data_IF_703036910196
#
_entry.id   IF_703036910196
#
_cell.length_a   1.000
_cell.length_b   1.000
_cell.length_c   1.000
_cell.angle_alpha   90.00
_cell.angle_beta   90.00
_cell.angle_gamma   90.00
#
_symmetry.space_group_name_H-M   'P 1'
#
loop_
_entity.id
_entity.type
_entity.pdbx_description
1 polymer ?
#
# COMPACT_ATOMS: atom_id res chain seq x y z
N UNK A 1 5.65 -45.36 -62.46
CA UNK A 1 5.23 -46.63 -62.30
C UNK A 1 4.85 -47.12 -60.99
N UNK A 2 3.63 -47.69 -60.98
CA UNK A 2 3.33 -48.43 -59.92
C UNK A 2 2.56 -47.66 -58.72
N UNK A 3 0.97 -47.12 -58.19
CA UNK A 3 0.11 -48.31 -58.50
C UNK A 3 0.00 -48.91 -56.67
N UNK A 4 -0.60 -48.99 -56.02
CA UNK A 4 -2.21 -48.74 -55.93
C UNK A 4 -2.72 -48.83 -53.92
N UNK A 5 -3.66 -48.50 -54.32
CA UNK A 5 -4.95 -49.10 -53.58
C UNK A 5 -5.15 -48.73 -52.04
N UNK A 6 -6.28 -48.08 -51.52
CA UNK A 6 -7.21 -48.52 -50.98
C UNK A 6 -7.47 -49.31 -49.42
N UNK A 7 -7.76 -48.53 -48.45
CA UNK A 7 -8.65 -48.77 -47.80
C UNK A 7 -9.65 -47.76 -46.51
N UNK A 8 -10.98 -47.65 -47.22
CA UNK A 8 -12.06 -46.91 -46.15
C UNK A 8 -11.88 -47.96 -45.03
N UNK A 9 -11.68 -47.29 -44.23
CA UNK A 9 -13.05 -47.55 -42.77
C UNK A 9 -13.66 -45.92 -42.51
N UNK A 10 -15.02 -46.24 -42.42
CA UNK A 10 -15.83 -45.35 -41.90
C UNK A 10 -15.58 -45.81 -40.14
N UNK A 11 -15.27 -44.52 -39.84
CA UNK A 11 -15.79 -43.93 -38.26
C UNK A 11 -17.20 -42.90 -38.30
N UNK A 12 -18.37 -42.82 -38.04
CA UNK A 12 -19.15 -42.54 -37.79
C UNK A 12 -18.76 -41.91 -36.54
N UNK A 13 -18.47 -40.67 -36.64
CA UNK A 13 -18.50 -39.28 -34.92
C UNK A 13 -19.81 -39.23 -34.98
N UNK A 14 -20.30 -39.59 -33.82
CA UNK A 14 -21.79 -39.11 -33.66
C UNK A 14 -21.43 -37.63 -33.17
N UNK A 15 -22.38 -36.84 -33.47
CA UNK A 15 -22.32 -35.68 -33.23
C UNK A 15 -23.66 -35.09 -32.37
N UNK A 16 -23.27 -34.81 -31.10
CA UNK A 16 -23.69 -34.68 -30.17
C UNK A 16 -24.19 -32.89 -30.30
N UNK A 17 -25.64 -32.55 -30.13
CA UNK A 17 -25.61 -31.38 -30.23
C UNK A 17 -25.06 -30.53 -29.19
N UNK A 18 -24.47 -29.25 -29.46
CA UNK A 18 -23.78 -28.42 -28.66
C UNK A 18 -24.42 -27.58 -27.85
N UNK A 19 -25.84 -27.08 -28.32
CA UNK A 19 -27.38 -26.64 -27.89
C UNK A 19 -27.39 -26.90 -26.30
N UNK A 20 -27.42 -27.97 -25.78
CA UNK A 20 -27.27 -28.46 -24.87
C UNK A 20 -26.63 -27.98 -23.62
N UNK A 21 -25.04 -28.24 -23.58
CA UNK A 21 -24.47 -27.61 -22.72
C UNK A 21 -24.37 -26.17 -22.91
N UNK A 22 -24.62 -25.36 -23.41
CA UNK A 22 -24.64 -23.80 -23.75
C UNK A 22 -26.36 -23.46 -23.24
N UNK A 23 -26.96 -24.37 -22.82
CA UNK A 23 -28.51 -24.03 -21.71
C UNK A 23 -27.94 -24.27 -20.64
N UNK A 24 -27.33 -25.29 -19.75
CA UNK A 24 -26.83 -25.25 -18.63
C UNK A 24 -25.94 -24.56 -17.98
N UNK A 25 -25.07 -24.35 -18.85
CA UNK A 25 -24.16 -23.02 -18.41
C UNK A 25 -24.67 -21.59 -18.23
N UNK A 26 -25.77 -21.04 -19.14
CA UNK A 26 -26.26 -19.83 -19.02
C UNK A 26 -27.43 -20.24 -18.10
N UNK A 27 -27.87 -21.13 -17.92
CA UNK A 27 -28.82 -21.30 -16.70
C UNK A 27 -28.20 -20.76 -15.50
N UNK A 28 -26.75 -21.86 -15.17
CA UNK A 28 -26.14 -21.53 -13.69
C UNK A 28 -25.39 -20.75 -13.75
N UNK A 29 -25.38 -19.90 -14.58
CA UNK A 29 -24.70 -17.92 -14.47
C UNK A 29 -25.81 -16.86 -14.35
N UNK A 30 -27.42 -17.31 -14.80
CA UNK A 30 -28.54 -17.02 -14.50
C UNK A 30 -29.19 -16.94 -12.89
N UNK A 31 -28.70 -18.50 -11.95
CA UNK A 31 -28.78 -18.95 -10.67
C UNK A 31 -28.02 -17.58 -9.66
N UNK A 32 -26.98 -17.68 -10.23
CA UNK A 32 -26.09 -16.85 -9.23
C UNK A 32 -26.23 -15.52 -9.32
N UNK A 33 -27.18 -14.79 -10.13
CA UNK A 33 -27.92 -13.47 -10.28
C UNK A 33 -28.94 -13.20 -9.40
N UNK A 34 -29.56 -14.45 -8.81
CA UNK A 34 -31.25 -13.95 -8.14
C UNK A 34 -30.89 -13.66 -6.58
N UNK A 35 -30.73 -12.98 -6.00
CA UNK A 35 -31.61 -12.61 -4.91
C UNK A 35 -31.22 -11.01 -4.36
N UNK A 36 -30.12 -10.32 -4.85
CA UNK A 36 -29.59 -8.74 -4.41
C UNK A 36 -30.65 -7.90 -4.73
N UNK A 37 -31.09 -7.25 -4.33
CA UNK A 37 -32.02 -6.33 -4.93
C UNK A 37 -31.34 -5.24 -5.34
N UNK A 38 -31.35 -5.35 -6.80
CA UNK A 38 -30.70 -4.46 -8.02
C UNK A 38 -30.16 -2.82 -7.29
N UNK A 39 -29.15 -2.18 -6.20
CA UNK A 39 -29.13 -1.15 -5.89
C UNK A 39 -29.31 0.03 -6.97
N UNK A 40 -30.11 0.94 -7.18
CA UNK A 40 -30.42 1.82 -7.87
C UNK A 40 -29.72 3.38 -6.96
N UNK A 41 -28.49 3.98 -7.84
CA UNK A 41 -27.88 5.00 -7.28
C UNK A 41 -28.82 6.03 -7.07
N UNK A 42 -28.76 6.88 -5.90
CA UNK A 42 -29.67 8.02 -5.60
C UNK A 42 -29.38 9.24 -6.77
N UNK A 43 -30.06 10.22 -7.12
CA UNK A 43 -29.53 11.36 -8.20
C UNK A 43 -28.48 11.98 -7.29
N UNK A 44 -28.59 12.33 -6.01
CA UNK A 44 -27.29 12.97 -5.65
C UNK A 44 -27.27 11.74 -4.21
N UNK A 45 -25.96 11.60 -3.86
CA UNK A 45 -25.62 10.79 -3.35
C UNK A 45 -25.88 11.92 -1.65
N UNK A 46 -25.96 11.27 -0.30
CA UNK A 46 -26.43 11.51 1.09
C UNK A 46 -25.73 10.95 1.63
N UNK A 47 -24.44 11.39 2.71
CA UNK A 47 -24.04 10.65 3.73
C UNK A 47 -25.02 10.01 5.03
N UNK A 48 -24.44 8.87 5.08
CA UNK A 48 -25.04 8.25 6.61
C UNK A 48 -24.18 7.28 7.33
N UNK A 49 -24.40 7.47 8.94
CA UNK A 49 -23.40 7.12 9.49
C UNK A 49 -22.86 5.72 9.16
N UNK A 50 -24.03 4.70 8.57
CA UNK A 50 -23.73 3.06 8.24
C UNK A 50 -23.13 3.27 6.71
N UNK A 51 -22.66 4.15 6.01
CA UNK A 51 -22.00 4.12 4.90
C UNK A 51 -20.71 4.20 5.37
N UNK A 52 -19.71 2.76 4.71
CA UNK A 52 -18.54 2.81 4.77
C UNK A 52 -18.09 1.30 5.80
N UNK A 53 -18.85 1.24 6.27
CA UNK A 53 -19.09 -0.31 7.03
C UNK A 53 -18.25 0.25 8.83
N UNK A 54 -17.05 -0.91 8.93
CA UNK A 54 -16.39 -0.95 9.79
C UNK A 54 -15.25 0.66 10.64
N UNK A 55 -15.53 1.26 8.93
CA UNK A 55 -14.34 2.38 9.01
C UNK A 55 -15.54 3.65 8.74
N UNK A 56 -16.36 3.29 8.81
CA UNK A 56 -17.66 4.78 8.76
C UNK A 56 -17.41 6.02 9.85
N UNK A 57 -16.93 5.78 10.75
CA UNK A 57 -16.70 6.53 11.51
C UNK A 57 -15.16 7.44 11.40
N UNK A 58 -14.53 6.92 10.28
CA UNK A 58 -12.69 7.45 10.18
C UNK A 58 -13.09 8.31 8.79
N UNK A 59 -14.28 7.98 8.45
CA UNK A 59 -14.29 8.31 6.20
C UNK A 59 -16.13 9.43 6.68
N UNK A 60 -15.73 10.61 6.27
CA UNK A 60 -16.57 11.56 6.33
C UNK A 60 -16.70 12.59 4.74
N UNK A 61 -17.50 12.95 4.04
CA UNK A 61 -17.35 13.67 3.07
C UNK A 61 -17.06 15.21 2.99
N UNK A 62 -16.67 15.60 4.25
CA UNK A 62 -16.27 16.90 4.54
C UNK A 62 -14.57 16.73 5.15
N UNK A 63 -14.22 18.10 5.18
CA UNK A 63 -12.98 18.48 5.55
C UNK A 63 -13.09 18.92 6.83
N UNK A 64 -11.77 18.99 7.49
CA UNK A 64 -11.24 20.29 8.51
C UNK A 64 -11.44 19.78 9.94
N UNK A 65 -11.31 20.26 10.57
CA UNK A 65 -10.88 19.58 12.56
C UNK A 65 -12.37 19.27 12.83
N UNK A 66 -12.69 18.57 13.57
CA UNK A 66 -14.07 18.12 14.53
C UNK A 66 -14.06 18.47 15.70
N UNK A 67 -12.16 18.41 16.29
CA UNK A 67 -12.09 18.90 17.73
C UNK A 67 -10.55 20.00 17.79
N UNK A 68 -11.21 20.37 19.06
CA UNK A 68 -9.92 21.11 19.54
C UNK A 68 -8.67 20.06 19.89
N UNK A 69 -7.54 20.13 19.46
CA UNK A 69 -6.54 19.05 20.18
C UNK A 69 -5.49 19.77 19.44
N UNK A 70 -4.37 20.00 20.23
CA UNK A 70 -3.21 20.26 19.98
C UNK A 70 -2.14 19.27 20.02
N UNK A 71 -0.97 19.34 18.74
CA UNK A 71 0.16 18.12 18.97
C UNK A 71 1.07 18.03 19.95
N UNK A 72 1.27 17.39 20.18
CA UNK A 72 2.75 17.22 21.32
C UNK A 72 3.89 17.63 20.06
N UNK A 73 4.63 18.05 21.04
CA UNK A 73 6.27 18.34 20.54
C UNK A 73 7.78 18.08 21.74
N UNK A 74 8.40 16.88 20.90
CA UNK A 74 9.58 16.55 21.59
C UNK A 74 10.79 17.57 21.04
N UNK A 75 11.95 17.03 21.72
CA UNK A 75 13.11 17.40 21.55
C UNK A 75 13.86 17.91 20.22
N UNK A 76 13.49 16.78 19.61
CA UNK A 76 14.10 16.70 17.94
C UNK A 76 13.42 17.43 16.71
N UNK A 77 14.31 18.04 15.62
CA UNK A 77 13.32 18.88 15.01
C UNK A 77 12.70 18.01 13.86
N UNK A 78 12.46 16.94 13.50
CA UNK A 78 11.71 16.29 12.95
C UNK A 78 10.63 15.81 13.30
N UNK A 79 9.17 16.07 13.61
CA UNK A 79 8.19 15.50 14.34
C UNK A 79 6.84 14.77 13.22
N UNK A 80 7.42 13.74 13.55
CA UNK A 80 6.24 12.91 12.81
C UNK A 80 5.23 12.10 13.52
N UNK A 81 3.82 12.36 13.09
CA UNK A 81 2.89 12.35 13.47
C UNK A 81 2.27 11.09 12.43
N UNK A 82 2.36 9.95 12.91
CA UNK A 82 2.30 8.92 12.29
C UNK A 82 1.39 7.28 13.10
N UNK A 83 0.79 6.60 12.68
CA UNK A 83 0.74 5.06 12.72
C UNK A 83 0.97 4.13 11.85
N UNK A 84 1.49 3.29 12.05
CA UNK A 84 2.62 2.05 11.74
C UNK A 84 1.73 1.30 10.32
N UNK A 85 1.06 2.03 9.61
CA UNK A 85 0.29 1.63 8.59
C UNK A 85 1.24 1.05 7.78
N UNK A 86 0.68 0.90 6.32
CA UNK A 86 2.09 1.20 5.23
C UNK A 86 2.66 2.58 5.20
N UNK A 87 1.64 3.43 5.15
CA UNK A 87 1.95 4.56 4.72
C UNK A 87 3.16 5.36 5.60
N UNK A 88 2.67 5.16 6.99
CA UNK A 88 3.32 5.58 8.07
C UNK A 88 5.04 5.31 8.24
N UNK A 89 4.79 2.99 7.59
CA UNK A 89 6.02 2.72 7.83
C UNK A 89 6.73 3.37 6.86
N UNK A 90 6.44 3.52 5.75
CA UNK A 90 7.61 4.72 5.11
C UNK A 90 8.60 5.51 5.50
N UNK A 91 8.04 5.92 6.50
CA UNK A 91 8.58 7.38 6.76
C UNK A 91 9.27 7.01 8.07
N UNK A 92 8.91 6.20 8.81
CA UNK A 92 9.96 5.61 9.76
C UNK A 92 10.62 4.81 9.27
N UNK A 93 10.75 4.09 8.22
CA UNK A 93 12.06 3.21 7.59
C UNK A 93 12.59 4.26 6.85
N UNK A 94 12.13 5.21 6.47
CA UNK A 94 13.06 6.39 5.82
C UNK A 94 14.32 7.36 6.99
N UNK A 95 13.30 7.43 8.26
CA UNK A 95 13.85 7.76 9.04
C UNK A 95 15.51 7.00 9.82
N UNK A 96 15.29 6.08 9.44
CA UNK A 96 15.75 5.11 10.46
C UNK A 96 17.05 4.41 9.38
N UNK A 97 16.96 4.48 8.05
CA UNK A 97 17.68 4.40 6.87
C UNK A 97 18.99 5.91 7.11
N UNK A 98 18.24 6.89 7.27
CA UNK A 98 19.16 8.11 7.39
C UNK A 98 19.89 8.16 8.45
N UNK A 99 19.50 7.32 9.58
CA UNK A 99 20.04 7.32 10.85
C UNK A 99 20.91 6.25 11.20
N UNK A 100 20.79 5.05 10.51
CA UNK A 100 22.14 3.72 9.82
C UNK A 100 22.84 4.42 9.33
N UNK A 101 22.58 5.22 8.29
CA UNK A 101 23.82 5.53 7.33
C UNK A 101 24.42 6.75 7.88
N UNK A 102 24.25 7.01 9.45
CA UNK A 102 25.13 8.20 10.17
C UNK A 102 24.34 9.74 10.12
N UNK A 103 23.37 9.78 9.89
CA UNK A 103 23.08 11.25 9.64
C UNK A 103 22.04 11.54 10.67
N UNK A 104 22.83 12.17 11.62
CA UNK A 104 22.41 12.45 12.97
C UNK A 104 21.21 13.78 13.07
N UNK A 105 21.38 13.93 12.20
CA UNK A 105 20.00 15.48 11.71
C UNK A 105 18.81 14.96 11.30
N UNK A 106 18.68 13.66 10.76
CA UNK A 106 17.31 12.59 11.38
C UNK A 106 16.78 12.44 12.40
N UNK A 107 17.92 12.55 13.35
CA UNK A 107 16.89 12.15 14.98
C UNK A 107 15.52 12.77 14.76
N UNK A 108 14.75 12.26 15.47
CA UNK A 108 13.01 12.48 15.16
C UNK A 108 11.95 12.29 16.17
N UNK A 109 11.27 12.87 16.63
CA UNK A 109 10.08 12.41 17.94
C UNK A 109 8.55 11.81 16.59
N UNK A 110 8.30 10.65 16.98
CA UNK A 110 7.16 10.02 16.63
C UNK A 110 6.04 9.50 17.76
N UNK A 111 5.07 10.41 16.99
CA UNK A 111 3.96 10.58 18.22
C UNK A 111 2.53 9.58 17.22
N UNK A 112 2.33 8.63 18.35
CA UNK A 112 0.83 8.04 17.97
C UNK A 112 -0.11 9.22 17.21
N UNK A 113 -0.67 8.43 16.56
CA UNK A 113 -1.98 9.27 16.01
C UNK A 113 -2.95 7.83 15.89
N UNK A 114 -3.95 7.67 16.87
CA UNK A 114 -4.83 7.08 16.56
C UNK A 114 -6.27 7.00 15.93
N UNK A 115 -5.99 6.91 14.70
CA UNK A 115 -7.64 6.86 13.82
C UNK A 115 -8.34 5.92 14.10
N UNK A 116 -8.35 5.39 14.90
CA UNK A 116 -9.25 4.62 15.66
C UNK A 116 -10.53 5.53 16.53
N UNK A 117 -9.87 6.85 17.17
CA UNK A 117 -10.37 7.22 18.40
C UNK A 117 -10.90 8.77 17.36
N UNK A 118 -9.82 9.08 16.60
CA UNK A 118 -10.12 10.21 15.57
C UNK A 118 -9.12 11.29 15.44
N UNK A 119 -8.28 11.07 16.43
CA UNK A 119 -7.09 11.79 16.05
C UNK A 119 -6.53 12.72 15.41
N UNK A 120 -6.63 11.96 13.97
CA UNK A 120 -6.30 12.85 12.74
C UNK A 120 -7.58 14.01 12.44
N UNK A 121 -8.21 14.27 13.09
CA UNK A 121 -9.37 14.94 13.26
C UNK A 121 -9.17 16.14 14.11
N UNK A 122 -8.56 16.35 14.83
CA UNK A 122 -7.77 17.26 15.67
C UNK A 122 -7.43 18.24 15.27
N UNK A 123 -7.66 19.74 15.65
CA UNK A 123 -7.47 21.13 15.13
C UNK A 123 -5.95 21.01 14.69
N UNK A 124 -4.98 21.07 15.65
CA UNK A 124 -3.31 20.54 15.77
C UNK A 124 -2.88 19.71 14.31
N UNK A 125 -3.43 18.69 14.09
CA UNK A 125 -2.93 17.59 13.21
C UNK A 125 -3.85 18.19 11.74
N UNK A 126 -4.89 18.66 11.71
CA UNK A 126 -4.89 19.11 10.18
C UNK A 126 -4.53 20.48 9.86
N UNK A 127 -4.24 21.10 10.97
CA UNK A 127 -3.23 22.42 10.65
C UNK A 127 -1.89 22.20 9.86
N UNK A 128 -1.33 20.84 10.45
CA UNK A 128 -0.07 20.12 9.45
C UNK A 128 -0.81 19.55 7.85
N UNK A 129 -1.76 18.77 8.39
CA UNK A 129 -2.62 18.42 6.95
C UNK A 129 -3.53 18.12 6.88
N UNK A 130 -3.97 19.29 5.84
CA UNK A 130 -5.32 19.16 5.52
C UNK A 130 -6.54 18.32 5.01
N UNK A 131 -5.90 16.93 4.56
CA UNK A 131 -6.44 15.89 4.19
C UNK A 131 -6.75 14.64 5.58
N UNK A 132 -6.12 15.41 6.67
CA UNK A 132 -7.06 14.59 8.08
C UNK A 132 -6.27 12.85 7.77
N UNK A 133 -4.89 12.43 7.07
CA UNK A 133 -4.75 11.16 7.12
C UNK A 133 -2.82 11.29 7.56
N UNK A 134 -2.77 10.69 8.11
CA UNK A 134 -1.14 9.86 8.57
C UNK A 134 -0.64 9.37 7.22
N UNK A 135 0.67 9.71 7.63
CA UNK A 135 1.90 10.43 8.13
C UNK A 135 1.40 11.96 8.00
N UNK A 136 1.98 12.81 8.79
CA UNK A 136 2.11 14.26 8.40
C UNK A 136 3.48 14.32 9.51
N UNK A 137 4.42 15.41 8.48
CA UNK A 137 5.91 15.54 9.40
C UNK A 137 5.83 17.23 9.55
N UNK A 138 6.26 17.33 10.78
CA UNK A 138 6.76 19.06 10.97
C UNK A 138 8.13 19.13 11.23
N UNK A 139 8.55 19.80 10.36
CA UNK A 139 10.23 20.37 10.57
C UNK A 139 10.49 21.50 11.09
N UNK A 140 10.74 21.71 11.86
CA UNK A 140 11.20 22.56 13.02
C UNK A 140 12.50 23.14 13.16
N UNK A 141 13.73 22.14 12.01
CA UNK A 141 15.01 22.38 12.35
C UNK A 141 15.47 24.17 11.89
N UNK A 142 14.20 24.45 10.91
CA UNK A 142 14.77 26.18 10.28
C UNK A 142 14.06 26.85 11.53
N UNK A 143 14.23 28.55 11.06
CA UNK A 143 13.65 30.01 11.38
C UNK A 143 12.48 29.78 11.14
N UNK A 144 11.78 28.89 10.17
CA UNK A 144 10.28 29.15 9.64
C UNK A 144 10.07 27.46 9.87
N UNK A 145 8.48 26.69 10.43
CA UNK A 145 8.62 24.85 10.46
C UNK A 145 7.92 24.97 8.86
N UNK A 146 8.10 23.83 8.61
CA UNK A 146 7.95 23.70 7.04
C UNK A 146 6.80 22.24 7.40
N UNK A 147 5.84 21.96 6.95
CA UNK A 147 4.47 20.91 7.21
C UNK A 147 4.72 19.92 5.66
N UNK A 148 4.80 18.98 6.16
CA UNK A 148 4.88 17.72 4.89
C UNK A 148 3.78 16.90 5.16
N UNK A 149 3.26 16.77 3.85
CA UNK A 149 2.20 15.54 4.07
C UNK A 149 1.54 15.10 2.65
N UNK A 150 1.40 14.06 3.10
CA UNK A 150 1.44 12.71 1.93
C UNK A 150 2.80 12.08 2.02
N UNK A 151 2.70 10.92 2.50
CA UNK A 151 4.13 9.97 2.60
C UNK A 151 5.09 9.61 1.31
N UNK A 152 4.31 10.06 0.41
CA UNK A 152 5.58 10.27 -0.96
C UNK A 152 6.45 11.34 -0.82
N UNK A 153 5.43 12.84 -0.33
CA UNK A 153 5.56 13.99 -0.29
C UNK A 153 7.28 13.65 0.57
N UNK A 154 6.82 13.42 1.88
CA UNK A 154 7.99 13.23 3.09
C UNK A 154 8.72 12.57 2.66
N UNK A 155 9.32 11.05 1.87
CA UNK A 155 10.14 10.36 1.61
C UNK A 155 10.99 11.75 0.33
N UNK A 156 9.97 12.57 -0.23
CA UNK A 156 11.20 13.08 -1.41
C UNK A 156 11.94 14.43 -0.51
N UNK A 157 11.19 14.80 0.64
CA UNK A 157 11.33 16.14 1.03
C UNK A 157 12.41 15.39 1.95
N UNK A 158 12.73 14.53 2.77
CA UNK A 158 13.57 13.99 3.74
C UNK A 158 14.77 13.62 2.69
N UNK A 159 14.79 12.67 1.15
CA UNK A 159 15.69 12.77 0.23
C UNK A 159 16.49 13.83 0.24
N UNK A 160 16.02 14.79 -0.23
CA UNK A 160 16.67 16.17 -0.87
C UNK A 160 17.18 16.72 0.55
N UNK A 161 16.46 17.15 1.68
CA UNK A 161 17.24 17.58 2.84
C UNK A 161 18.69 16.78 3.45
N UNK A 162 18.46 15.19 2.87
CA UNK A 162 19.69 14.66 3.65
C UNK A 162 20.77 14.35 2.06
N UNK A 163 20.31 14.65 1.13
CA UNK A 163 21.03 14.19 -0.10
C UNK A 163 21.36 12.48 -0.36
N UNK A 164 20.02 11.91 0.16
CA UNK A 164 19.96 10.52 0.20
C UNK A 164 19.12 9.61 -0.32
N UNK A 165 19.10 8.36 -0.69
CA UNK A 165 18.27 7.34 -1.22
C UNK A 165 17.53 8.30 -2.63
N UNK A 166 17.82 9.18 -3.25
CA UNK A 166 17.27 9.73 -4.74
C UNK A 166 18.43 10.04 -5.42
N UNK A 167 18.25 9.43 -6.49
CA UNK A 167 19.41 9.95 -7.42
C UNK A 167 19.74 11.69 -7.77
N UNK A 168 21.08 11.69 -7.83
CA UNK A 168 21.15 13.35 -7.93
C UNK A 168 20.97 13.83 -9.55
N UNK A 169 20.81 15.07 -8.95
CA UNK A 169 20.57 15.92 -10.29
C UNK A 169 21.48 15.58 -11.80
N UNK A 170 22.20 15.35 -11.35
CA UNK A 170 23.74 14.65 -12.27
C UNK A 170 23.19 13.47 -13.08
N UNK A 171 22.48 12.66 -12.58
CA UNK A 171 21.69 11.62 -12.72
C UNK A 171 20.32 11.70 -13.87
N UNK A 172 19.89 12.73 -14.66
CA UNK A 172 18.63 12.72 -14.49
C UNK A 172 17.81 11.47 -15.02
N UNK A 173 18.04 11.15 -16.09
CA UNK A 173 17.62 9.62 -16.00
C UNK A 173 17.26 8.95 -14.83
N UNK A 174 18.18 8.35 -14.02
CA UNK A 174 17.79 7.61 -13.09
C UNK A 174 17.10 8.30 -12.12
N UNK A 175 17.20 9.62 -11.84
CA UNK A 175 16.56 10.16 -11.32
C UNK A 175 14.53 10.18 -11.22
N UNK A 176 14.19 10.35 -12.79
CA UNK A 176 13.18 10.24 -12.91
C UNK A 176 12.45 9.15 -13.34
N UNK A 177 13.22 8.27 -13.12
CA UNK A 177 12.48 6.85 -13.04
C UNK A 177 12.60 6.34 -11.81
N UNK A 178 13.28 6.95 -10.99
CA UNK A 178 13.03 6.75 -9.41
C UNK A 178 12.01 7.51 -8.79
N UNK A 179 11.75 8.82 -9.45
CA UNK A 179 10.70 9.68 -8.86
C UNK A 179 8.71 8.94 -9.74
N UNK A 180 9.39 8.08 -11.01
CA UNK A 180 7.89 7.97 -11.39
C UNK A 180 7.76 6.46 -11.01
N UNK A 181 8.81 5.87 -10.13
CA UNK A 181 8.21 4.69 -9.66
C UNK A 181 7.79 4.79 -8.11
N UNK A 182 8.34 6.39 -7.16
CA UNK A 182 7.58 6.89 -6.53
C UNK A 182 6.03 7.56 -6.62
N UNK A 183 5.86 8.50 -8.07
CA UNK A 183 4.13 8.03 -8.08
C UNK A 183 3.71 7.45 -8.75
N UNK A 184 4.10 6.13 -9.43
CA UNK A 184 3.32 5.06 -9.46
C UNK A 184 3.01 4.34 -8.12
N UNK A 185 3.39 4.61 -7.10
CA UNK A 185 3.31 3.52 -5.67
C UNK A 185 1.60 4.91 -5.22
N UNK A 186 2.13 6.19 -5.13
CA UNK A 186 1.31 6.70 -4.73
C UNK A 186 -0.09 6.93 -5.78
N UNK A 187 -0.24 6.69 -6.98
CA UNK A 187 -1.57 6.52 -7.60
C UNK A 187 -1.74 4.93 -7.35
N UNK A 188 -0.81 3.52 -7.27
CA UNK A 188 -1.69 2.35 -7.13
C UNK A 188 -2.11 1.89 -5.67
N UNK A 189 -1.43 2.34 -4.37
CA UNK A 189 -1.74 1.82 -3.32
C UNK A 189 -3.39 1.86 -2.92
N UNK A 190 -3.79 3.02 -3.43
CA UNK A 190 -5.36 2.99 -3.63
C UNK A 190 -6.24 1.78 -3.63
N UNK A 191 -5.97 1.37 -5.16
CA UNK A 191 -6.39 -0.16 -5.50
C UNK A 191 -5.80 -1.34 -4.58
N UNK A 192 -4.51 -1.12 -4.19
CA UNK A 192 -4.39 -2.68 -2.88
C UNK A 192 -5.27 -1.97 -1.48
N UNK A 193 -5.06 -0.85 -1.03
CA UNK A 193 -5.75 -0.97 0.07
C UNK A 193 -7.04 -0.51 0.25
N UNK A 194 -7.23 0.89 -0.42
CA UNK A 194 -8.58 1.01 -0.44
C UNK A 194 -9.59 0.14 -1.28
N UNK A 195 -9.61 0.05 -2.22
CA UNK A 195 -10.35 -1.16 -2.76
C UNK A 195 -9.74 -2.54 -2.51
N UNK A 196 -8.88 -3.22 -3.33
CA UNK A 196 -9.04 -4.85 -2.71
C UNK A 196 -9.07 -4.86 -0.99
N UNK A 197 -8.26 -4.92 -0.27
CA UNK A 197 -8.29 -4.77 0.94
C UNK A 197 -9.53 -4.31 1.76
N UNK A 198 -10.19 -3.11 1.12
CA UNK A 198 -11.74 -3.11 1.93
C UNK A 198 -12.55 -3.93 1.39
N UNK A 199 -12.28 -4.59 0.16
CA UNK A 199 -13.58 -5.51 -0.24
C UNK A 199 -13.36 -6.82 0.55
N UNK A 200 -12.16 -7.28 0.54
CA UNK A 200 -11.72 -8.64 0.68
C UNK A 200 -11.62 -9.05 1.99
N UNK A 201 -10.83 -7.75 2.93
CA UNK A 201 -10.75 -8.05 4.24
C UNK A 201 -11.63 -7.46 5.35
N UNK A 202 -12.04 -6.50 5.04
CA UNK A 202 -12.69 -5.44 5.54
C UNK A 202 -14.79 -5.15 5.25
N UNK A 203 -14.34 -5.65 4.27
CA UNK A 203 -16.49 -4.96 3.94
C UNK A 203 -17.10 -6.17 4.87
N UNK A 204 -18.20 -5.88 5.32
CA UNK A 204 -18.84 -6.80 6.01
C UNK A 204 -19.18 -7.74 5.07
N UNK A 205 -19.94 -8.04 3.91
CA UNK A 205 -20.22 -8.72 3.25
C UNK A 205 -19.62 -8.75 2.22
N UNK A 206 -19.11 -10.15 1.64
CA UNK A 206 -17.77 -10.39 0.25
C UNK A 206 -18.79 -10.41 -0.70
N UNK A 207 -18.97 -9.18 -1.68
CA UNK A 207 -19.38 -9.54 -2.98
C UNK A 207 -18.10 -9.76 -4.21
N UNK A 208 -18.45 -10.64 -4.71
CA UNK A 208 -17.24 -11.07 -5.79
C UNK A 208 -17.09 -10.27 -7.02
N UNK A 209 -17.81 -9.06 -7.36
CA UNK A 209 -17.84 -8.26 -8.25
C UNK A 209 -16.56 -7.47 -8.02
N UNK A 210 -16.38 -6.55 -6.75
CA UNK A 210 -15.22 -5.85 -5.92
C UNK A 210 -14.10 -6.47 -5.95
N UNK A 211 -14.42 -7.31 -5.50
CA UNK A 211 -13.23 -8.19 -4.48
C UNK A 211 -12.64 -8.81 -6.53
N UNK A 212 -13.05 -9.16 -7.29
CA UNK A 212 -12.48 -9.71 -8.62
C UNK A 212 -12.17 -8.36 -9.27
N UNK A 213 -12.29 -7.76 -9.49
CA UNK A 213 -11.79 -6.31 -9.91
C UNK A 213 -10.83 -6.00 -9.45
N UNK A 214 -10.83 -5.63 -7.95
CA UNK A 214 -9.86 -5.16 -7.39
C UNK A 214 -8.73 -6.30 -7.39
N UNK A 215 -8.58 -7.39 -7.25
CA UNK A 215 -7.84 -8.89 -7.18
C UNK A 215 -7.00 -8.80 -8.59
N UNK A 216 -7.61 -8.40 -9.94
CA UNK A 216 -7.01 -8.13 -11.25
C UNK A 216 -6.08 -7.32 -11.62
N UNK A 217 -6.78 -6.08 -10.74
CA UNK A 217 -5.79 -4.79 -10.26
C UNK A 217 -4.31 -5.18 -9.52
N UNK A 218 -4.41 -5.62 -8.43
CA UNK A 218 -3.38 -5.97 -7.61
C UNK A 218 -2.14 -6.90 -8.20
N UNK A 219 -3.17 -8.39 -8.75
CA UNK A 219 -2.04 -9.07 -9.51
C UNK A 219 -1.53 -8.56 -11.02
N UNK A 220 -1.97 -7.17 -11.35
CA UNK A 220 -1.24 -6.59 -12.44
C UNK A 220 -0.31 -5.90 -12.11
N UNK A 221 -0.72 -5.02 -10.92
CA UNK A 221 0.64 -4.16 -10.86
C UNK A 221 1.53 -5.12 -9.97
N UNK A 222 1.39 -6.70 -9.16
CA UNK A 222 2.64 -7.44 -8.83
C UNK A 222 3.30 -7.91 -9.68
N UNK A 223 2.63 -8.15 -10.89
CA UNK A 223 3.13 -8.59 -11.97
C UNK A 223 4.07 -7.42 -12.84
N UNK A 224 3.90 -5.91 -12.84
CA UNK A 224 4.76 -5.11 -13.16
C UNK A 224 5.78 -4.89 -12.47
N UNK A 225 5.70 -5.29 -11.18
CA UNK A 225 6.62 -4.81 -10.39
C UNK A 225 7.57 -6.24 -10.06
N UNK A 226 6.97 -7.53 -10.81
CA UNK A 226 7.98 -8.56 -11.14
C UNK A 226 8.42 -8.47 -11.87
N UNK A 227 8.09 -8.15 -13.15
CA UNK A 227 9.08 -8.02 -14.71
C UNK A 227 10.08 -6.87 -14.56
N UNK A 228 9.70 -5.45 -13.55
CA UNK A 228 10.76 -4.90 -13.37
C UNK A 228 12.22 -5.54 -12.49
N UNK A 229 11.87 -6.26 -11.36
CA UNK A 229 12.73 -6.87 -11.03
C UNK A 229 13.29 -8.11 -11.32
N UNK A 230 12.50 -8.51 -12.34
CA UNK A 230 13.55 -9.54 -12.92
C UNK A 230 15.19 -10.03 -13.14
N UNK A 231 15.55 -8.51 -13.57
CA UNK A 231 17.06 -8.53 -14.11
C UNK A 231 17.48 -7.35 -13.24
N UNK A 232 16.98 -6.69 -12.09
CA UNK A 232 17.64 -5.61 -10.91
C UNK A 232 17.56 -6.04 -10.00
N UNK A 233 17.95 -5.66 -8.85
CA UNK A 233 18.05 -5.81 -7.53
C UNK A 233 16.96 -5.12 -7.00
N UNK A 234 16.67 -3.94 -6.96
CA UNK A 234 16.16 -2.79 -6.65
C UNK A 234 15.47 -2.13 -7.68
N UNK A 235 14.09 -1.55 -7.76
CA UNK A 235 13.44 -0.43 -8.62
C UNK A 235 14.25 0.46 -9.62
N UNK A 236 15.94 1.06 -9.07
CA UNK A 236 16.15 1.71 -9.80
C UNK A 236 17.62 1.17 -9.34
N UNK A 237 17.85 0.38 -10.55
CA UNK A 237 18.75 -0.87 -10.60
C UNK A 237 19.48 -1.66 -9.64
N UNK A 238 20.98 -1.54 -9.05
CA UNK A 238 21.16 -1.22 -8.08
C UNK A 238 21.53 -0.83 -6.99
N UNK A 239 20.55 0.69 -6.62
CA UNK A 239 20.36 1.45 -6.09
C UNK A 239 19.09 1.57 -5.58
N UNK A 240 19.26 1.26 -3.90
CA UNK A 240 18.34 1.00 -3.29
C UNK A 240 17.95 2.67 -2.69
N UNK A 241 16.36 3.03 -3.25
CA UNK A 241 16.07 4.40 -3.19
C UNK A 241 14.80 4.65 -2.17
N UNK A 242 14.06 6.26 -2.51
CA UNK A 242 13.32 6.30 -1.77
C UNK A 242 12.11 5.21 -2.68
N UNK A 243 12.06 4.95 -4.20
CA UNK A 243 10.46 3.88 -4.62
C UNK A 243 10.88 2.60 -4.01
N UNK A 244 11.75 2.11 -3.28
CA UNK A 244 11.97 0.88 -2.92
C UNK A 244 11.19 1.08 -1.55
N UNK A 245 11.44 1.84 -0.95
CA UNK A 245 11.26 2.42 0.48
C UNK A 245 9.46 2.60 0.90
N UNK A 246 9.30 3.48 -0.71
CA UNK A 246 7.16 3.42 -0.95
C UNK A 246 6.85 2.18 -1.43
N UNK A 247 6.75 1.53 -2.03
CA UNK A 247 6.71 0.52 -2.12
C UNK A 247 6.67 -0.88 -1.72
N UNK A 248 7.63 -1.08 -1.06
CA UNK A 248 7.74 -2.02 0.19
C UNK A 248 6.86 -2.16 0.93
N UNK A 249 6.11 -1.54 1.80
CA UNK A 249 5.27 -1.34 2.89
C UNK A 249 3.58 -2.05 2.43
N UNK A 250 3.72 -1.81 1.43
CA UNK A 250 2.52 -2.07 0.53
C UNK A 250 2.43 -3.68 -0.34
N UNK A 251 3.34 -3.49 -0.86
CA UNK A 251 3.31 -4.73 -1.96
C UNK A 251 4.66 -5.63 -1.34
N UNK A 252 5.96 -5.24 -0.55
CA UNK A 252 6.66 -6.09 0.24
C UNK A 252 5.73 -7.01 1.25
N UNK A 253 5.10 -6.29 2.09
CA UNK A 253 4.37 -6.59 3.14
C UNK A 253 3.39 -7.84 2.73
N UNK A 254 2.25 -7.23 1.45
CA UNK A 254 1.51 -8.03 0.90
C UNK A 254 2.36 -9.65 0.31
N UNK A 255 2.80 -9.90 -0.82
CA UNK A 255 4.08 -10.92 -0.79
C UNK A 255 4.43 -11.40 0.48
N UNK A 256 4.83 -11.01 1.60
CA UNK A 256 5.17 -11.62 2.51
C UNK A 256 4.14 -12.33 3.38
N UNK A 257 2.90 -12.04 3.27
CA UNK A 257 1.99 -12.87 3.64
C UNK A 257 1.42 -11.95 4.91
N UNK A 258 1.88 -10.53 5.08
CA UNK A 258 1.73 -10.01 6.48
C UNK A 258 0.18 -8.91 6.30
N UNK A 259 -0.42 -8.64 4.97
CA UNK A 259 -1.53 -7.59 4.72
C UNK A 259 -2.86 -8.80 4.26
N UNK A 260 -3.66 -8.38 5.11
CA UNK A 260 -5.08 -9.12 4.73
C UNK A 260 -5.29 -10.44 4.77
N UNK A 261 -4.61 -11.51 5.11
CA UNK A 261 -4.20 -13.01 4.71
C UNK A 261 -4.58 -13.44 3.31
N UNK A 262 -3.92 -12.71 2.43
CA UNK A 262 -4.77 -12.44 1.13
C UNK A 262 -3.72 -13.05 0.08
N UNK A 263 -2.53 -13.89 0.51
CA UNK A 263 -1.01 -14.09 -0.01
C UNK A 263 -1.43 -15.62 -0.88
N UNK A 264 -1.87 -16.35 -0.36
CA UNK A 264 -2.80 -17.67 -0.75
C UNK A 264 -4.01 -17.15 -2.26
N UNK A 265 -5.19 -16.48 -1.54
CA UNK A 265 -5.65 -15.55 -2.46
C UNK A 265 -5.39 -15.31 -4.02
N UNK A 266 -4.10 -14.43 -4.07
CA UNK A 266 -3.51 -13.50 -4.87
C UNK A 266 -2.68 -14.62 -5.45
N UNK A 267 -2.38 -15.85 -5.07
CA UNK A 267 -0.95 -16.91 -5.51
C UNK A 267 0.00 -15.66 -5.76
N UNK A 268 0.73 -15.13 -4.55
CA UNK A 268 1.65 -13.79 -3.96
C UNK A 268 3.48 -15.12 -4.36
N UNK A 269 3.18 -15.91 -4.27
CA UNK A 269 4.31 -17.11 -3.97
C UNK A 269 4.73 -17.17 -5.84
N UNK A 270 3.71 -17.00 -6.72
CA UNK A 270 4.03 -17.02 -8.41
C UNK A 270 4.83 -15.68 -8.41
N UNK A 271 5.34 -14.73 -7.82
CA UNK A 271 6.28 -13.34 -7.98
C UNK A 271 7.46 -13.21 -7.50
N UNK A 272 8.32 -14.48 -7.70
CA UNK A 272 9.30 -14.18 -7.40
C UNK A 272 10.87 -13.26 -6.83
N UNK A 273 10.54 -12.75 -8.19
CA UNK A 273 11.47 -11.46 -7.94
C UNK A 273 10.87 -10.27 -7.05
N UNK A 274 9.64 -9.84 -6.73
CA UNK A 274 9.08 -9.20 -5.94
C UNK A 274 9.08 -10.09 -4.50
N UNK A 275 9.04 -11.14 -4.33
CA UNK A 275 9.41 -12.08 -3.17
C UNK A 275 10.89 -11.55 -2.20
N UNK A 276 11.69 -12.25 -3.69
CA UNK A 276 13.10 -12.06 -3.96
C UNK A 276 13.77 -10.75 -2.94
N UNK A 277 13.20 -9.74 -3.50
CA UNK A 277 13.10 -8.27 -3.49
C UNK A 277 12.64 -7.97 -1.64
N UNK A 278 11.23 -8.04 -1.46
CA UNK A 278 10.82 -7.76 -0.29
C UNK A 278 11.77 -8.49 1.07
N UNK A 279 12.16 -9.69 0.54
CA UNK A 279 13.03 -10.38 1.81
C UNK A 279 14.19 -9.57 1.77
N UNK A 280 15.29 -8.97 1.05
CA UNK A 280 16.11 -8.56 0.70
C UNK A 280 15.90 -6.97 1.59
N UNK A 281 14.57 -6.70 1.55
CA UNK A 281 14.66 -5.36 1.96
C UNK A 281 14.10 -5.65 3.59
N UNK A 282 13.73 -6.35 4.22
CA UNK A 282 12.94 -6.63 5.03
C UNK A 282 14.02 -7.06 6.10
N UNK A 283 15.51 -7.75 5.60
CA UNK A 283 16.41 -8.04 6.42
C UNK A 283 17.04 -6.93 6.78
N UNK A 284 16.88 -5.81 6.73
CA UNK A 284 17.70 -4.50 6.53
C UNK A 284 17.30 -4.30 8.21
N UNK A 285 18.49 -3.74 8.78
CA UNK A 285 18.06 -3.42 10.64
C UNK A 285 17.64 -2.68 10.45
N UNK A 286 17.63 -1.38 9.54
CA UNK A 286 16.95 -0.01 9.81
C UNK A 286 15.34 -0.38 8.86
N UNK A 287 15.08 -1.03 8.46
CA UNK A 287 13.50 -1.42 8.20
C UNK A 287 13.11 -2.63 9.76
N UNK A 288 13.67 -2.97 9.73
CA UNK A 288 13.11 -3.48 11.06
C UNK A 288 12.42 -3.34 12.12
N UNK A 289 13.69 -1.98 12.32
CA UNK A 289 13.32 -0.99 13.50
C UNK A 289 12.19 0.39 12.91
N UNK A 290 12.61 0.81 11.62
CA UNK A 290 11.26 1.10 11.12
C UNK A 290 9.89 0.83 11.13
N UNK A 291 9.33 -0.25 10.96
CA UNK A 291 8.38 -1.12 11.13
C UNK A 291 7.89 -0.98 12.47
N UNK A 292 8.68 -1.13 13.38
CA UNK A 292 8.27 -1.38 14.96
C UNK A 292 7.57 -0.18 15.58
N UNK A 293 8.38 1.47 14.76
CA UNK A 293 8.15 2.79 15.15
C UNK A 293 6.40 3.22 15.06
N UNK A 294 5.24 3.35 16.00
CA UNK A 294 3.87 4.21 15.53
C UNK A 294 3.14 2.77 16.11
N UNK A 295 3.91 1.34 16.47
CA UNK A 295 3.08 0.06 16.19
C UNK A 295 2.85 0.41 17.81
N UNK A 296 1.24 -0.33 17.65
CA UNK A 296 0.53 -0.33 18.99
C UNK A 296 -0.32 -1.71 18.89
N UNK A 297 0.20 -2.54 18.15
CA UNK A 297 -0.50 -4.01 18.02
C UNK A 297 0.42 -4.95 17.40
N UNK A 298 -0.02 -6.44 17.97
CA UNK A 298 0.79 -7.36 17.35
C UNK A 298 1.71 -7.94 19.13
N UNK A 299 2.35 -8.56 18.83
CA UNK A 299 2.92 -8.90 19.51
C UNK A 299 3.89 -7.78 20.61
N UNK A 300 4.05 -8.03 21.54
CA UNK A 300 5.02 -6.42 22.77
C UNK A 300 6.01 -6.24 22.39
N UNK A 301 7.15 -6.85 22.09
CA UNK A 301 8.32 -6.48 21.71
C UNK A 301 8.47 -6.16 20.35
N UNK A 302 7.38 -6.18 19.27
CA UNK A 302 7.54 -5.38 18.52
C UNK A 302 6.23 -4.11 18.15
N UNK A 303 5.98 -3.77 19.52
CA UNK A 303 5.26 -2.02 19.58
C UNK A 303 6.52 -1.63 20.34
N UNK A 304 6.15 -0.13 19.37
CA UNK A 304 7.20 0.93 19.94
C UNK A 304 5.88 2.36 19.54
N UNK A 305 4.94 2.40 20.41
CA UNK A 305 3.42 3.27 20.21
C UNK A 305 4.03 4.54 19.79
N UNK A 306 5.22 5.09 20.79
CA UNK A 306 6.19 6.29 20.05
C UNK A 306 7.42 6.16 20.13
N UNK A 307 8.41 6.94 19.47
CA UNK A 307 10.27 6.86 19.50
C UNK A 307 10.51 8.18 19.93
N UNK A 308 11.53 8.50 21.21
CA UNK A 308 12.03 9.79 21.55
C UNK A 308 13.32 9.48 20.87
N UNK A 309 13.95 8.51 20.81
CA UNK A 309 15.41 8.27 21.28
C UNK A 309 15.78 6.88 20.28
N UNK A 310 16.60 6.61 19.89
CA UNK A 310 17.06 5.31 19.37
C UNK A 310 16.87 4.02 20.65
N UNK A 311 17.05 4.26 22.43
CA UNK A 311 17.11 3.29 22.98
C UNK A 311 15.50 3.09 22.91
N UNK A 312 14.30 3.59 22.50
CA UNK A 312 13.16 3.02 22.15
C UNK A 312 12.83 1.71 21.65
N UNK A 313 13.95 1.84 20.81
CA UNK A 313 13.58 0.66 19.69
C UNK A 313 15.45 -0.25 19.92
N UNK A 314 15.84 -0.02 20.34
CA UNK A 314 17.08 -0.96 20.78
C UNK A 314 16.38 -2.12 21.14
#
# INVERSE_FOLDING_TARGET
MWHSELLCHHLALSILPLSRARSAQAKDERNIMSDEATYVPPRVWSWSAGNGGKFAHINRPTAGARQEHDLPRGAHPLQLYSLATPNGVKVTVMLEELLAEGYHGAEYDAWLIDIQTGDQFGSGFVAINPNSKIPALLDVSGADPIRVFESGAILLYLAEKFDRFLPSLQQPALRAECLSWLFWQMSSAPYLGGGFGHFYAYAPQKWQYPIDRYAMEVKRQLDVLDQRLADRRFLCDDNYTIADIAIFPWYGALVLGELYGAAEFLDVASYRHVMRWAQEIVARPAVQRGRRVNRSWGPEELRVPERHSAADIS
#
